data_IF_646745050558
#
_entry.id   IF_646745050558
#
_cell.length_a   1.000
_cell.length_b   1.000
_cell.length_c   1.000
_cell.angle_alpha   90.00
_cell.angle_beta   90.00
_cell.angle_gamma   90.00
#
_symmetry.space_group_name_H-M   'P 1'
#
loop_
_entity.id
_entity.type
_entity.pdbx_description
1 polymer ?
#
# COMPACT_ATOMS: atom_id res chain seq x y z
N UNK A 1 -4.01 7.41 -16.10
CA UNK A 1 -3.28 6.64 -16.03
C UNK A 1 -4.57 5.79 -14.65
N UNK A 2 -4.36 4.88 -13.91
CA UNK A 2 -4.92 3.94 -12.76
C UNK A 2 -3.69 3.50 -12.26
N UNK A 3 -3.87 4.66 -11.02
CA UNK A 3 -2.39 4.49 -10.06
C UNK A 3 -2.86 3.42 -8.81
N UNK A 4 -2.24 2.29 -8.36
CA UNK A 4 -2.04 1.81 -7.02
C UNK A 4 -1.45 2.34 -6.60
N UNK A 5 -1.95 2.78 -4.56
CA UNK A 5 -0.86 3.17 -3.77
C UNK A 5 -1.43 2.27 -2.77
N UNK A 6 -0.22 1.44 -2.12
CA UNK A 6 -0.63 0.80 -0.83
C UNK A 6 0.19 1.67 0.34
N UNK A 7 -0.43 1.61 1.10
CA UNK A 7 0.00 2.56 2.51
C UNK A 7 -0.69 1.64 3.77
N UNK A 8 0.53 1.64 4.81
CA UNK A 8 -0.28 1.33 6.21
C UNK A 8 -1.11 2.08 7.16
N UNK A 9 -1.78 3.07 6.44
CA UNK A 9 -2.83 4.01 6.79
C UNK A 9 -4.03 4.58 6.38
N UNK A 10 -4.85 4.47 7.09
CA UNK A 10 -6.37 4.64 6.41
C UNK A 10 -6.53 6.18 5.88
N UNK A 11 -6.67 7.00 4.70
CA UNK A 11 -6.86 8.69 5.02
C UNK A 11 -7.74 9.01 5.55
N UNK A 12 -8.85 8.01 5.59
CA UNK A 12 -10.27 8.74 6.19
C UNK A 12 -10.36 8.48 7.35
N UNK A 13 -9.56 8.08 8.29
CA UNK A 13 -9.80 7.65 9.95
C UNK A 13 -8.83 8.87 9.68
N UNK A 14 -9.76 9.58 10.78
CA UNK A 14 -9.08 10.79 11.59
C UNK A 14 -8.65 10.40 13.58
N UNK A 15 -8.48 9.14 13.57
CA UNK A 15 -7.64 8.81 14.68
C UNK A 15 -6.30 8.11 14.28
N UNK A 16 -5.83 8.01 13.28
CA UNK A 16 -4.63 7.71 12.52
C UNK A 16 -3.92 8.98 12.05
N UNK A 17 -3.19 9.53 12.61
CA UNK A 17 -2.42 10.69 12.37
C UNK A 17 -0.82 10.57 12.37
N UNK A 18 -0.05 11.46 11.72
CA UNK A 18 1.39 11.28 11.36
C UNK A 18 1.72 10.82 9.82
N UNK A 19 3.06 11.43 9.52
CA UNK A 19 3.65 11.66 8.68
C UNK A 19 3.00 11.14 7.70
N UNK A 20 3.45 9.77 7.76
CA UNK A 20 3.04 9.08 6.14
C UNK A 20 1.34 9.32 6.18
N UNK A 21 0.38 9.32 6.65
CA UNK A 21 -0.78 9.66 6.98
C UNK A 21 -1.35 11.15 5.52
N UNK A 22 -0.52 12.39 6.53
CA UNK A 22 -0.48 13.31 5.42
C UNK A 22 0.27 13.44 4.18
N UNK A 23 1.41 12.48 4.16
CA UNK A 23 1.86 12.30 2.31
C UNK A 23 0.53 11.56 1.75
N UNK A 24 0.44 10.41 1.97
CA UNK A 24 -0.36 9.62 1.35
C UNK A 24 -1.53 10.39 0.61
N UNK A 25 -2.27 11.06 1.84
CA UNK A 25 -3.57 11.93 1.36
C UNK A 25 -3.43 12.93 0.64
N UNK A 26 -2.02 13.95 0.70
CA UNK A 26 -1.81 14.98 -0.37
C UNK A 26 -1.46 14.24 -1.64
N UNK A 27 -1.03 12.96 -1.85
CA UNK A 27 -0.27 11.99 -3.11
C UNK A 27 -1.75 11.64 -3.34
N UNK A 28 -2.17 11.12 -2.91
CA UNK A 28 -3.86 10.79 -3.46
C UNK A 28 -4.43 11.92 -4.40
N UNK A 29 -4.83 13.03 -3.29
CA UNK A 29 -5.56 14.51 -3.87
C UNK A 29 -4.67 14.92 -5.10
N UNK A 30 -3.41 14.66 -5.15
CA UNK A 30 -2.51 15.78 -5.98
C UNK A 30 -2.72 14.67 -7.25
N UNK A 31 -2.59 13.38 -7.25
CA UNK A 31 -2.83 12.33 -8.22
C UNK A 31 -4.42 12.38 -8.98
N UNK A 32 -5.10 12.23 -8.18
CA UNK A 32 -6.37 12.87 -8.65
C UNK A 32 -6.81 14.23 -9.50
N UNK A 33 -6.22 14.90 -8.82
CA UNK A 33 -6.23 16.40 -9.39
C UNK A 33 -5.71 16.91 -10.91
N UNK A 34 -4.67 15.80 -10.63
CA UNK A 34 -3.72 15.43 -12.35
C UNK A 34 -4.78 14.81 -13.00
N UNK A 35 -5.74 14.50 -12.85
CA UNK A 35 -6.61 13.53 -13.60
C UNK A 35 -6.39 11.97 -13.58
N UNK A 36 -5.85 11.78 -12.29
CA UNK A 36 -5.44 9.93 -12.82
C UNK A 36 -6.64 9.28 -11.50
N UNK A 37 -6.64 8.17 -12.26
CA UNK A 37 -7.81 7.01 -10.99
C UNK A 37 -6.92 6.39 -10.06
N UNK A 38 -6.94 6.71 -8.95
CA UNK A 38 -6.37 5.95 -7.53
C UNK A 38 -7.41 5.31 -6.88
N UNK A 39 -6.59 4.15 -6.62
CA UNK A 39 -6.78 2.97 -5.89
C UNK A 39 -5.83 2.96 -4.54
N UNK A 40 -6.45 2.86 -3.34
CA UNK A 40 -6.08 2.88 -2.05
C UNK A 40 -6.27 1.45 -1.32
N UNK A 41 -5.18 1.10 -0.64
CA UNK A 41 -5.10 -0.08 -0.28
C UNK A 41 -4.40 -0.14 0.78
N UNK A 42 -5.27 -0.16 2.16
CA UNK A 42 -5.20 0.36 3.32
C UNK A 42 -6.00 -0.84 4.64
N UNK A 43 -5.13 -1.34 5.34
CA UNK A 43 -5.42 -2.11 6.73
C UNK A 43 -6.73 -1.71 7.16
N UNK A 44 -7.82 -2.53 7.51
CA UNK A 44 -8.96 -1.97 7.85
C UNK A 44 -8.76 -1.79 9.58
N UNK A 45 -9.04 -0.73 10.23
CA UNK A 45 -9.00 -0.49 11.59
C UNK A 45 -10.17 -0.27 12.15
N UNK A 46 -11.60 -0.54 11.47
CA UNK A 46 -12.75 -0.76 11.76
C UNK A 46 -13.65 -2.19 11.56
N UNK A 47 -14.49 -2.34 11.81
CA UNK A 47 -15.67 -3.82 11.08
C UNK A 47 -16.25 -3.23 9.87
N UNK A 48 -15.44 -2.15 9.43
CA UNK A 48 -16.43 -1.81 8.00
C UNK A 48 -15.14 -2.01 6.93
N UNK A 49 -15.12 -3.39 6.50
CA UNK A 49 -14.62 -3.57 5.28
C UNK A 49 -14.95 -3.53 3.78
N UNK A 50 -14.74 -2.94 3.29
CA UNK A 50 -15.31 -2.43 2.16
C UNK A 50 -14.46 -1.80 0.70
N UNK A 51 -15.32 -1.42 -0.40
CA UNK A 51 -14.69 -0.18 -0.90
C UNK A 51 -15.25 1.20 -1.23
N UNK A 52 -14.47 2.64 -0.50
CA UNK A 52 -15.19 3.55 -0.49
C UNK A 52 -14.56 4.61 -1.46
N UNK A 53 -15.68 5.45 -1.70
CA UNK A 53 -15.00 6.48 -2.91
C UNK A 53 -15.06 7.47 -1.79
N UNK A 54 -13.83 8.30 -1.19
CA UNK A 54 -13.91 8.97 -0.93
C UNK A 54 -12.22 10.49 -1.28
N UNK A 55 -13.70 11.62 -2.10
CA UNK A 55 -12.83 12.78 -2.36
C UNK A 55 -12.09 12.37 -3.94
N UNK A 56 -12.69 11.19 -4.75
CA UNK A 56 -12.48 10.62 -5.76
C UNK A 56 -11.23 9.62 -5.83
N UNK A 57 -10.76 9.00 -4.69
CA UNK A 57 -9.87 7.91 -4.45
C UNK A 57 -10.55 6.92 -3.90
N UNK A 58 -10.45 5.56 -4.56
CA UNK A 58 -10.89 4.86 -4.42
C UNK A 58 -10.33 3.69 -3.05
N UNK A 59 -10.52 3.54 -2.12
CA UNK A 59 -9.76 3.55 -0.92
C UNK A 59 -10.79 1.72 -0.84
N UNK A 60 -9.95 1.11 -0.81
CA UNK A 60 -10.07 -0.54 -0.33
C UNK A 60 -9.36 -0.97 1.13
N UNK A 61 -10.52 -0.95 1.71
CA UNK A 61 -9.94 -1.86 3.25
C UNK A 61 -9.87 -3.33 3.60
N UNK A 62 -8.74 -3.50 3.63
CA UNK A 62 -8.51 -5.16 3.96
C UNK A 62 -8.40 -5.05 5.30
N UNK A 63 -9.53 -6.17 5.93
CA UNK A 63 -9.36 -6.69 7.44
C UNK A 63 -9.44 -7.66 7.67
N UNK A 64 -7.87 -7.93 8.16
CA UNK A 64 -7.88 -9.68 8.69
C UNK A 64 -6.86 -9.30 9.86
N UNK A 65 -6.99 -8.40 10.70
CA UNK A 65 -6.03 -7.75 11.99
C UNK A 65 -6.55 -7.56 13.40
N UNK A 66 -6.54 -7.67 13.99
CA UNK A 66 -6.70 -7.23 15.68
C UNK A 66 -5.61 -6.38 15.60
N UNK A 67 -4.50 -6.32 15.10
CA UNK A 67 -3.31 -5.92 15.70
C UNK A 67 -3.27 -4.81 14.51
N UNK A 68 -2.77 -3.62 15.17
CA UNK A 68 -2.35 -2.32 14.30
C UNK A 68 -1.43 -2.49 13.11
N UNK A 69 -0.90 -3.50 13.18
CA UNK A 69 0.53 -3.73 12.01
C UNK A 69 0.06 -5.02 10.98
N UNK A 70 0.72 -4.26 9.79
CA UNK A 70 0.68 -5.17 8.67
C UNK A 70 1.45 -6.94 9.33
N UNK A 71 0.39 -8.06 9.05
CA UNK A 71 1.28 -8.96 9.73
C UNK A 71 0.58 -10.28 8.39
N UNK A 72 1.33 -11.17 8.36
CA UNK A 72 1.14 -12.09 7.77
C UNK A 72 0.18 -12.35 7.18
N UNK A 73 -1.18 -12.46 7.29
CA UNK A 73 -2.12 -12.32 6.38
C UNK A 73 -2.86 -11.08 6.08
N UNK A 74 -2.59 -9.78 6.43
CA UNK A 74 -2.87 -8.77 5.17
C UNK A 74 -2.08 -8.90 4.50
N UNK A 75 -0.55 -9.09 4.53
CA UNK A 75 -0.01 -9.36 3.36
C UNK A 75 -0.10 -10.18 2.05
N UNK A 76 -0.84 -11.49 2.60
CA UNK A 76 -1.25 -12.48 1.92
C UNK A 76 -3.22 -12.02 1.22
N UNK A 77 -3.24 -11.03 1.83
CA UNK A 77 -4.89 -10.80 1.12
C UNK A 77 -4.82 -9.43 0.64
N UNK A 78 -3.34 -8.59 0.67
CA UNK A 78 -2.79 -7.68 -0.52
C UNK A 78 -2.88 -7.56 -1.45
N UNK A 79 -1.93 -9.00 -1.88
CA UNK A 79 -1.98 -9.63 -2.64
C UNK A 79 -2.93 -10.11 -3.36
N UNK A 80 -4.10 -10.75 -3.11
CA UNK A 80 -5.25 -11.45 -3.51
C UNK A 80 -6.42 -9.79 -3.90
N UNK A 81 -6.04 -8.87 -3.14
CA UNK A 81 -7.16 -7.96 -3.41
C UNK A 81 -6.94 -7.14 -4.83
N UNK A 82 -5.12 -6.87 -4.44
CA UNK A 82 -4.71 -6.43 -5.77
C UNK A 82 -4.56 -7.03 -7.12
N UNK A 83 -4.54 -8.18 -7.27
CA UNK A 83 -4.43 -9.28 -8.19
C UNK A 83 -6.10 -9.18 -8.79
N UNK A 84 -7.06 -9.18 -7.77
CA UNK A 84 -8.37 -8.90 -7.96
C UNK A 84 -8.55 -8.22 -8.94
N UNK A 85 -8.59 -7.04 -8.57
CA UNK A 85 -8.62 -5.34 -8.89
C UNK A 85 -8.15 -5.24 -10.16
N UNK A 86 -6.76 -5.72 -9.99
CA UNK A 86 -5.97 -5.06 -11.57
C UNK A 86 -6.19 -6.29 -12.47
N UNK A 87 -7.08 -7.45 -12.10
CA UNK A 87 -7.67 -8.15 -13.43
C UNK A 87 -9.27 -7.69 -13.70
N UNK A 88 -9.49 -7.00 -12.91
CA UNK A 88 -10.74 -6.13 -13.04
C UNK A 88 -10.31 -4.71 -14.08
N UNK A 89 -9.44 -4.29 -14.01
CA UNK A 89 -9.76 -2.62 -14.32
C UNK A 89 -7.82 -2.67 -14.01
N UNK A 90 -6.57 -3.14 -15.06
CA UNK A 90 -5.54 -3.05 -15.05
C UNK A 90 -5.10 -1.73 -14.53
N UNK A 91 -3.93 -2.06 -13.52
CA UNK A 91 -3.41 -0.74 -12.96
C UNK A 91 -2.17 -0.70 -13.75
N UNK A 92 -1.52 0.90 -13.91
CA UNK A 92 -0.01 1.14 -14.89
C UNK A 92 0.99 1.64 -14.01
N UNK A 93 0.68 1.94 -12.89
CA UNK A 93 2.14 1.46 -11.70
C UNK A 93 1.38 1.45 -10.28
N UNK A 94 2.39 0.91 -9.05
CA UNK A 94 2.30 0.51 -7.75
C UNK A 94 3.01 1.79 -6.97
N UNK A 95 2.35 2.44 -6.05
CA UNK A 95 3.31 3.40 -5.30
C UNK A 95 3.08 2.34 -3.64
N UNK A 96 4.02 2.52 -3.04
CA UNK A 96 4.13 1.29 -1.91
C UNK A 96 4.45 2.82 -0.70
N UNK A 97 3.99 2.83 -0.08
CA UNK A 97 4.38 3.70 1.75
C UNK A 97 4.98 3.10 2.49
N UNK A 98 6.36 3.28 2.64
CA UNK A 98 7.14 2.33 3.40
C UNK A 98 7.52 0.91 2.81
N UNK A 99 7.02 -0.14 3.63
CA UNK A 99 7.02 -1.58 3.75
C UNK A 99 5.50 -1.82 3.08
N UNK A 100 4.77 -1.39 3.18
CA UNK A 100 3.24 -1.82 2.63
C UNK A 100 3.70 -2.58 1.88
N UNK A 101 3.53 -2.02 0.49
CA UNK A 101 3.69 -3.02 -0.86
C UNK A 101 4.82 -3.64 -1.25
N UNK A 102 5.70 -4.47 -0.01
CA UNK A 102 6.75 -4.91 -0.42
C UNK A 102 6.56 -6.59 -0.84
N UNK A 103 5.49 -6.97 -0.20
CA UNK A 103 5.09 -8.63 -0.85
C UNK A 103 4.16 -8.68 -2.60
N UNK A 104 3.58 -7.42 -2.78
CA UNK A 104 3.53 -6.96 -4.03
C UNK A 104 4.66 -7.34 -5.17
N UNK A 105 5.39 -6.12 -4.91
CA UNK A 105 7.11 -6.97 -5.43
C UNK A 105 7.69 -7.80 -5.96
N UNK A 106 7.36 -9.46 -4.79
CA UNK A 106 7.30 -10.04 -5.37
C UNK A 106 6.46 -11.12 -5.65
N UNK A 107 5.81 -10.62 -5.96
CA UNK A 107 4.62 -11.32 -6.78
C UNK A 107 4.83 -11.38 -8.36
N UNK A 108 5.19 -12.48 -8.96
CA UNK A 108 5.82 -12.49 -10.48
C UNK A 108 4.44 -11.82 -11.28
N UNK A 109 3.64 -12.11 -11.48
CA UNK A 109 2.35 -12.22 -12.12
C UNK A 109 2.47 -10.36 -12.48
N UNK A 110 2.76 -9.29 -11.32
CA UNK A 110 2.70 -8.17 -11.65
C UNK A 110 4.18 -7.34 -11.69
N UNK A 111 5.30 -8.51 -12.47
CA UNK A 111 6.52 -7.70 -11.92
C UNK A 111 7.08 -7.00 -13.21
N UNK A 112 6.24 -6.82 -13.97
CA UNK A 112 6.42 -5.84 -15.14
C UNK A 112 5.67 -4.17 -15.22
N UNK A 113 4.94 -3.99 -13.79
CA UNK A 113 4.79 -3.14 -13.49
C UNK A 113 5.63 -1.88 -12.58
N UNK A 114 5.34 -0.95 -13.26
CA UNK A 114 6.85 0.30 -12.34
C UNK A 114 6.24 0.03 -11.04
N UNK A 115 7.07 0.09 -10.03
CA UNK A 115 7.21 0.06 -8.74
C UNK A 115 7.79 0.96 -8.01
N UNK A 116 7.05 2.00 -7.29
CA UNK A 116 7.97 3.08 -6.51
C UNK A 116 7.92 3.08 -5.34
N UNK A 117 8.36 3.35 -4.60
CA UNK A 117 8.79 3.16 -2.62
C UNK A 117 8.96 4.89 -2.29
N UNK A 118 8.30 5.05 -1.13
CA UNK A 118 8.39 5.88 -0.69
C UNK A 118 9.02 5.46 1.04
N UNK A 119 10.21 5.94 1.13
CA UNK A 119 10.75 5.48 2.54
C UNK A 119 10.84 6.83 3.48
N UNK A 120 9.78 6.91 4.10
CA UNK A 120 10.03 7.62 5.18
C UNK A 120 10.08 7.72 6.69
N UNK A 121 11.02 7.18 6.91
CA UNK A 121 12.18 7.10 8.37
C UNK A 121 13.12 6.12 8.06
N UNK A 122 14.10 6.85 7.11
CA UNK A 122 15.47 5.99 7.19
C UNK A 122 16.32 6.30 8.37
N UNK A 123 15.92 5.20 9.37
CA UNK A 123 16.56 4.90 10.31
C UNK A 123 18.06 4.29 10.20
N UNK A 124 18.66 4.14 10.92
CA UNK A 124 20.46 3.51 10.24
C UNK A 124 19.80 2.23 10.30
N UNK A 125 19.37 1.82 11.03
CA UNK A 125 18.80 0.01 11.37
C UNK A 125 17.53 -0.20 10.37
N UNK A 126 16.83 0.61 10.15
CA UNK A 126 16.00 -0.03 8.71
C UNK A 126 16.69 0.13 7.59
N UNK A 127 18.01 1.28 7.69
CA UNK A 127 18.40 0.70 5.99
C UNK A 127 19.20 -0.52 5.78
N UNK A 128 19.61 -0.80 7.04
CA UNK A 128 20.73 -1.77 7.23
C UNK A 128 19.53 -2.99 6.69
N UNK A 129 18.23 -3.25 7.85
CA UNK A 129 17.20 -3.79 7.60
C UNK A 129 16.62 -4.49 6.02
N UNK A 130 16.32 -3.23 5.93
CA UNK A 130 16.26 -3.31 3.93
C UNK A 130 16.85 -3.06 3.23
N UNK A 131 18.13 -2.54 3.55
CA UNK A 131 19.11 -3.03 2.65
C UNK A 131 19.49 -4.42 2.50
N UNK A 132 19.46 -5.95 3.27
CA UNK A 132 19.39 -6.66 3.46
C UNK A 132 18.06 -7.32 2.66
N UNK A 133 17.37 -6.55 2.88
CA UNK A 133 16.02 -7.52 2.31
C UNK A 133 15.77 -6.93 0.63
N UNK A 134 16.39 -6.15 0.31
CA UNK A 134 16.34 -5.69 -1.08
C UNK A 134 17.38 -6.74 -1.90
N UNK A 135 18.56 -6.98 -1.04
CA UNK A 135 19.56 -7.76 -1.29
C UNK A 135 19.08 -9.35 -1.61
N UNK A 136 18.26 -9.71 -0.82
CA UNK A 136 17.99 -10.91 -0.54
C UNK A 136 19.03 -11.60 0.33
N UNK A 137 19.68 -11.13 1.27
CA UNK A 137 20.77 -11.56 1.92
C UNK A 137 19.73 -12.01 3.60
N UNK A 138 18.48 -12.39 3.76
CA UNK A 138 17.91 -12.72 4.49
C UNK A 138 17.32 -13.91 4.47
N UNK A 139 18.15 -15.20 4.77
CA UNK A 139 17.58 -16.38 4.21
C UNK A 139 16.98 -16.86 5.76
N UNK A 140 15.46 -17.17 5.69
CA UNK A 140 14.71 -17.22 6.86
C UNK A 140 15.07 -18.86 7.27
N UNK A 141 15.88 -18.67 8.28
CA UNK A 141 15.66 -20.15 8.94
C UNK A 141 14.35 -20.57 9.76
#
# INVERSE_FOLDING_TARGET
MHICIVSPVEINNRESWGGIHTHTEMLCKILVKLGHSVTLIVPSYSETVGVQLYQGIHIITINESQSKVANCMWLRKEIQSFLSLHNQNSFDCIFSEGNAGYELMKEKSIAKLPFFYFIHVPSFMHFYNNWKEVCNLRIFI
#
